data_IF_495507152503
#
_entry.id   IF_495507152503
#
_cell.length_a   1.000
_cell.length_b   1.000
_cell.length_c   1.000
_cell.angle_alpha   90.00
_cell.angle_beta   90.00
_cell.angle_gamma   90.00
#
_symmetry.space_group_name_H-M   'P 1'
#
loop_
_entity.id
_entity.type
_entity.pdbx_description
1 polymer ?
#
# COMPACT_ATOMS: atom_id res chain seq x y z
N UNK A 1 13.18 -10.58 10.29
CA UNK A 1 12.62 -9.65 10.79
C UNK A 1 13.29 -8.24 10.91
N UNK A 2 13.16 -6.65 10.70
CA UNK A 2 13.22 -5.86 11.14
C UNK A 2 12.74 -5.00 12.29
N UNK A 3 13.55 -5.05 13.49
CA UNK A 3 13.22 -5.16 14.96
C UNK A 3 13.63 -4.37 15.46
N UNK A 4 14.66 -2.98 14.43
CA UNK A 4 15.58 -2.12 14.97
C UNK A 4 14.84 -0.54 15.65
N UNK A 5 16.06 0.25 15.82
CA UNK A 5 15.56 1.64 16.24
C UNK A 5 14.40 2.43 15.66
N UNK A 6 14.56 1.88 14.13
CA UNK A 6 13.72 3.21 12.91
C UNK A 6 12.55 2.13 13.28
N UNK A 7 11.93 0.85 13.70
CA UNK A 7 10.86 0.31 14.25
C UNK A 7 10.15 0.54 15.03
N UNK A 8 10.96 0.53 16.06
CA UNK A 8 10.47 1.10 17.17
C UNK A 8 10.25 2.79 16.86
N UNK A 9 10.98 3.49 16.25
CA UNK A 9 10.65 5.10 16.02
C UNK A 9 8.54 4.71 15.17
N UNK A 10 8.83 3.94 13.97
CA UNK A 10 7.68 4.00 13.44
C UNK A 10 6.77 3.60 14.53
N UNK A 11 6.63 3.01 15.40
CA UNK A 11 5.58 2.15 15.75
C UNK A 11 5.20 3.47 16.97
N UNK A 12 6.23 4.53 17.84
CA UNK A 12 6.11 5.73 18.57
C UNK A 12 5.36 6.52 17.35
N UNK A 13 5.49 6.75 16.40
CA UNK A 13 4.74 8.23 15.37
C UNK A 13 3.88 7.28 14.92
N UNK A 14 3.22 6.20 14.95
CA UNK A 14 1.89 5.88 14.71
C UNK A 14 0.90 5.72 15.84
N UNK A 15 1.59 5.63 16.91
CA UNK A 15 0.61 5.83 18.33
C UNK A 15 0.41 7.21 18.50
N UNK A 16 1.55 7.87 18.42
CA UNK A 16 1.64 9.56 18.55
C UNK A 16 0.32 9.97 17.77
N UNK A 17 0.05 9.81 16.23
CA UNK A 17 -1.20 9.84 15.52
C UNK A 17 -2.21 9.39 15.64
N UNK A 18 -2.32 8.12 16.40
CA UNK A 18 -3.60 7.61 16.87
C UNK A 18 -4.03 8.04 18.24
N UNK A 19 -3.24 8.90 18.75
CA UNK A 19 -3.68 9.46 19.89
C UNK A 19 -4.37 10.90 19.54
N UNK A 20 -3.69 11.63 18.53
CA UNK A 20 -4.02 12.51 17.79
C UNK A 20 -5.45 12.76 17.27
N UNK A 21 -5.88 10.88 16.73
CA UNK A 21 -6.65 11.17 16.59
C UNK A 21 -8.09 10.40 17.43
N UNK A 22 -7.90 10.04 18.38
CA UNK A 22 -8.40 9.58 19.57
C UNK A 22 -8.21 9.55 21.08
N UNK A 23 -8.29 11.27 21.27
CA UNK A 23 -7.48 11.94 22.22
C UNK A 23 -8.25 11.34 24.11
N UNK A 24 -9.46 10.73 23.80
CA UNK A 24 -9.82 10.21 25.12
C UNK A 24 -9.81 8.44 24.87
N UNK A 25 -8.79 7.99 24.05
CA UNK A 25 -8.70 6.42 24.34
C UNK A 25 -7.44 6.32 25.28
N UNK A 26 -7.78 5.22 25.75
CA UNK A 26 -6.51 4.63 26.87
C UNK A 26 -5.06 4.34 25.66
N UNK A 27 -3.98 5.30 26.45
CA UNK A 27 -2.95 5.23 25.52
C UNK A 27 -2.40 3.71 25.22
N UNK A 28 -2.47 2.61 26.21
CA UNK A 28 -2.02 1.44 26.09
C UNK A 28 -2.88 -0.23 24.65
N UNK A 29 -4.49 0.43 25.11
CA UNK A 29 -4.90 0.77 23.81
C UNK A 29 -4.31 0.77 22.68
N UNK A 30 -4.21 2.11 22.41
CA UNK A 30 -3.57 2.69 21.22
C UNK A 30 -1.97 2.15 21.18
N UNK A 31 -1.19 1.82 22.10
CA UNK A 31 0.17 1.54 21.93
C UNK A 31 -0.11 0.08 21.45
N UNK A 32 -0.46 -0.58 21.65
CA UNK A 32 -0.94 -2.13 20.73
C UNK A 32 -1.71 -2.40 19.80
N UNK A 33 -2.73 -1.33 19.78
CA UNK A 33 -3.35 -1.10 17.98
C UNK A 33 -1.66 -0.67 17.05
N UNK A 34 -0.78 0.64 17.33
CA UNK A 34 0.23 1.06 16.50
C UNK A 34 1.17 -0.08 16.76
N UNK A 35 1.99 -0.73 17.94
CA UNK A 35 2.50 -2.13 17.39
C UNK A 35 2.01 -3.29 16.78
N UNK A 36 0.96 -3.61 16.32
CA UNK A 36 0.09 -4.59 15.70
C UNK A 36 0.18 -3.84 14.19
N UNK A 37 -0.41 -2.81 13.74
CA UNK A 37 -0.42 -2.01 12.56
C UNK A 37 1.05 -2.26 12.12
N UNK A 38 2.14 -1.85 12.80
CA UNK A 38 3.82 -2.05 12.21
C UNK A 38 3.58 -3.54 12.36
N UNK A 39 3.39 -4.40 12.64
CA UNK A 39 3.99 -5.33 12.98
C UNK A 39 3.56 -6.53 12.14
N UNK A 40 2.01 -6.81 12.50
CA UNK A 40 1.24 -8.32 11.78
C UNK A 40 1.67 -8.32 10.56
N UNK A 41 1.97 -7.06 9.24
CA UNK A 41 1.85 -7.31 8.14
C UNK A 41 3.45 -7.62 7.78
N UNK A 42 4.26 -7.73 8.85
CA UNK A 42 5.48 -8.37 8.42
C UNK A 42 6.00 -10.28 8.64
N UNK A 43 4.79 -10.49 9.62
CA UNK A 43 5.03 -12.09 10.17
C UNK A 43 4.71 -13.03 9.03
N UNK A 44 5.33 -14.30 9.26
CA UNK A 44 4.60 -15.19 8.98
C UNK A 44 3.63 -16.09 9.31
N UNK A 45 2.81 -16.60 8.62
CA UNK A 45 1.32 -17.25 9.75
C UNK A 45 1.93 -18.06 10.80
N UNK A 46 3.04 -18.62 10.33
CA UNK A 46 3.57 -19.62 12.00
C UNK A 46 3.84 -18.55 12.69
N UNK A 47 4.66 -17.20 12.64
CA UNK A 47 4.97 -16.45 13.70
C UNK A 47 3.57 -15.69 14.29
N UNK A 48 2.51 -15.63 13.58
CA UNK A 48 1.00 -14.44 13.71
C UNK A 48 1.11 -15.45 15.68
N UNK A 49 0.14 -16.80 15.63
CA UNK A 49 0.00 -17.24 17.10
C UNK A 49 0.98 -16.89 17.95
N UNK A 50 2.46 -16.66 17.68
CA UNK A 50 3.35 -16.42 18.87
C UNK A 50 3.50 -14.63 19.04
N UNK A 51 3.53 -14.06 18.37
CA UNK A 51 3.23 -12.44 18.28
C UNK A 51 2.07 -12.71 19.28
N UNK A 52 0.98 -12.74 18.71
CA UNK A 52 -0.30 -12.93 19.51
C UNK A 52 -0.10 -13.17 21.01
N UNK A 53 0.56 -14.19 21.43
CA UNK A 53 0.79 -14.59 22.31
C UNK A 53 1.89 -13.40 23.12
N UNK A 54 2.86 -12.96 22.97
CA UNK A 54 3.80 -12.24 23.52
C UNK A 54 2.73 -11.06 24.02
N UNK A 55 1.66 -10.56 22.62
CA UNK A 55 1.20 -9.21 22.64
C UNK A 55 0.44 -9.49 24.26
N UNK A 56 -0.43 -10.43 24.28
CA UNK A 56 -2.00 -11.26 25.17
C UNK A 56 -0.87 -11.31 26.86
N UNK A 57 0.10 -11.69 26.81
CA UNK A 57 0.71 -11.38 27.88
C UNK A 57 1.37 -9.95 28.14
N UNK A 58 1.78 -9.19 27.62
CA UNK A 58 1.79 -7.53 27.86
C UNK A 58 1.19 -6.72 28.22
N UNK A 59 -0.17 -6.88 27.57
CA UNK A 59 -1.33 -5.99 27.63
C UNK A 59 -2.47 -6.61 28.07
N UNK A 60 -2.49 -7.19 29.38
CA UNK A 60 -3.54 -8.11 29.75
C UNK A 60 -5.18 -7.76 29.69
N UNK A 61 -6.20 -8.67 29.38
CA UNK A 61 -7.30 -8.20 29.18
C UNK A 61 -7.36 -6.87 27.84
N UNK A 62 -6.67 -6.79 27.75
CA UNK A 62 -6.82 -5.63 26.71
C UNK A 62 -7.97 -5.97 25.07
N UNK A 63 -8.70 -5.68 24.37
CA UNK A 63 -9.14 -5.94 23.24
C UNK A 63 -8.78 -4.48 22.40
N UNK A 64 -8.28 -4.99 21.14
CA UNK A 64 -8.03 -3.83 20.34
C UNK A 64 -9.21 -3.52 19.31
N UNK A 65 -10.22 -2.80 19.53
CA UNK A 65 -11.16 -2.26 18.15
C UNK A 65 -10.86 -2.30 16.61
N UNK A 66 -11.20 -3.36 16.29
CA UNK A 66 -11.17 -3.69 14.76
C UNK A 66 -11.73 -2.46 13.92
N UNK A 67 -11.09 -1.94 13.21
CA UNK A 67 -11.62 -1.33 12.04
C UNK A 67 -12.53 -1.27 11.27
N UNK A 68 -14.05 -0.60 10.74
CA UNK A 68 -15.01 -1.01 9.86
C UNK A 68 -14.64 -0.70 8.53
N UNK A 69 -14.15 -1.80 7.57
CA UNK A 69 -14.07 -1.65 6.48
C UNK A 69 -14.83 -2.21 5.79
N UNK A 70 -15.94 -2.36 5.86
CA UNK A 70 -17.07 -3.20 5.55
C UNK A 70 -17.48 -2.83 4.18
N UNK A 71 -17.79 -1.19 3.74
CA UNK A 71 -17.77 -0.70 2.40
C UNK A 71 -16.51 -0.59 1.69
N UNK A 72 -15.18 -0.83 2.18
CA UNK A 72 -14.12 -1.18 1.24
C UNK A 72 -14.17 -2.09 0.79
N UNK A 73 -14.42 -3.60 1.70
CA UNK A 73 -14.76 -5.14 1.03
C UNK A 73 -15.67 -5.06 0.11
N UNK A 74 -16.75 -4.63 0.23
CA UNK A 74 -17.54 -4.44 -0.89
C UNK A 74 -17.31 -3.70 -1.84
N UNK A 75 -17.09 -3.24 -1.71
CA UNK A 75 -16.47 -2.76 -3.46
C UNK A 75 -15.30 -3.64 -3.98
N UNK A 76 -14.40 -4.24 -3.12
CA UNK A 76 -13.44 -5.09 -3.48
C UNK A 76 -14.26 -6.59 -4.18
N UNK A 77 -15.71 -6.52 -3.27
CA UNK A 77 -15.80 -7.69 -3.92
C UNK A 77 -16.45 -7.38 -5.55
N UNK A 78 -16.47 -6.38 -5.21
CA UNK A 78 -17.69 -6.02 -6.59
C UNK A 78 -16.38 -5.73 -7.80
N UNK A 79 -15.50 -4.99 -7.41
CA UNK A 79 -14.09 -5.43 -8.45
C UNK A 79 -14.09 -6.83 -8.85
N UNK A 80 -13.88 -7.72 -7.93
CA UNK A 80 -13.88 -9.15 -8.28
C UNK A 80 -14.64 -10.23 -9.39
N UNK A 81 -15.96 -9.53 -8.97
CA UNK A 81 -16.80 -10.59 -8.93
C UNK A 81 -17.30 -10.85 -10.72
N UNK A 82 -17.06 -9.75 -11.68
CA UNK A 82 -17.43 -9.33 -12.94
C UNK A 82 -16.73 -10.34 -13.64
N UNK A 83 -18.10 -11.54 -14.27
CA UNK A 83 -17.25 -12.21 -15.32
C UNK A 83 -17.30 -11.72 -16.69
N UNK A 84 -16.58 -12.25 -17.28
CA UNK A 84 -16.65 -12.69 -19.32
C UNK A 84 -17.74 -11.63 -19.40
N UNK A 85 -16.98 -10.82 -20.60
CA UNK A 85 -17.51 -10.09 -21.46
C UNK A 85 -16.69 -8.83 -22.12
N UNK A 86 -16.01 -8.27 -21.16
CA UNK A 86 -15.51 -6.80 -21.89
C UNK A 86 -14.19 -7.14 -21.98
N UNK A 87 -13.98 -6.90 -23.06
CA UNK A 87 -12.15 -6.89 -23.77
C UNK A 87 -11.31 -5.82 -22.60
N UNK A 88 -10.18 -6.69 -22.45
CA UNK A 88 -9.47 -6.18 -21.75
C UNK A 88 -8.97 -4.47 -22.38
N UNK A 89 -9.19 -3.47 -22.29
CA UNK A 89 -9.12 -2.22 -22.84
C UNK A 89 -7.58 -1.86 -22.60
N UNK A 90 -6.35 -1.20 -22.87
CA UNK A 90 -5.34 -0.66 -22.21
C UNK A 90 -5.36 0.53 -21.80
N UNK A 91 -4.92 0.23 -20.73
CA UNK A 91 -4.12 1.76 -19.74
C UNK A 91 -5.02 3.07 -20.82
N UNK A 92 -5.99 3.54 -20.11
CA UNK A 92 -6.35 5.02 -20.50
C UNK A 92 -6.82 5.78 -18.73
N UNK A 93 -5.68 6.80 -19.00
CA UNK A 93 -5.44 7.83 -18.00
C UNK A 93 -6.70 8.92 -18.52
N UNK A 94 -7.54 9.05 -17.46
CA UNK A 94 -8.91 9.80 -17.76
C UNK A 94 -10.09 8.88 -18.51
N UNK A 95 -10.87 8.20 -17.90
CA UNK A 95 -12.19 8.16 -17.71
C UNK A 95 -12.77 7.15 -16.80
N UNK A 96 -14.47 7.61 -15.83
CA UNK A 96 -14.68 6.91 -14.73
C UNK A 96 -15.30 5.49 -15.07
N UNK A 97 -14.53 4.24 -15.81
CA UNK A 97 -14.72 2.80 -16.17
C UNK A 97 -14.73 2.06 -14.34
N UNK A 98 -15.57 1.77 -14.14
CA UNK A 98 -15.59 0.50 -13.64
C UNK A 98 -14.38 -0.24 -13.63
N UNK A 99 -13.81 -0.52 -13.04
CA UNK A 99 -12.40 -1.31 -12.87
C UNK A 99 -12.70 -2.67 -12.67
N UNK A 100 -13.02 -3.75 -13.67
CA UNK A 100 -13.68 -5.05 -13.03
C UNK A 100 -12.37 -5.93 -13.13
N UNK A 101 -12.21 -7.13 -12.61
CA UNK A 101 -11.33 -8.21 -12.58
C UNK A 101 -12.08 -9.07 -12.31
N UNK A 102 -11.80 -10.33 -12.91
CA UNK A 102 -12.55 -11.86 -13.29
C UNK A 102 -11.51 -13.11 -12.29
N UNK A 103 -11.93 -12.42 -10.98
CA UNK A 103 -10.78 -13.34 -9.97
C UNK A 103 -12.24 -13.29 -8.47
N UNK A 104 -11.96 -14.22 -8.26
CA UNK A 104 -12.75 -15.23 -6.69
C UNK A 104 -12.62 -14.26 -5.64
N UNK A 105 -13.31 -13.67 -5.44
CA UNK A 105 -13.17 -12.69 -3.88
C UNK A 105 -13.48 -13.54 -2.83
N UNK A 106 -11.67 -14.30 -2.82
CA UNK A 106 -11.85 -15.59 -1.38
C UNK A 106 -11.75 -14.35 -0.09
N UNK A 107 -11.79 -14.97 0.96
CA UNK A 107 -11.47 -14.24 2.14
C UNK A 107 -9.80 -14.07 2.28
N UNK A 108 -9.10 -14.64 2.46
CA UNK A 108 -7.49 -14.28 1.99
C UNK A 108 -6.96 -13.30 1.08
N UNK A 109 -7.91 -12.91 0.31
CA UNK A 109 -7.59 -11.94 -0.68
C UNK A 109 -7.42 -10.73 -0.37
N UNK A 110 -9.23 -10.58 -0.01
CA UNK A 110 -9.48 -9.34 0.80
C UNK A 110 -9.21 -8.93 2.26
N UNK A 111 -8.72 -10.18 3.01
CA UNK A 111 -8.07 -10.17 4.18
C UNK A 111 -6.54 -9.35 3.71
N UNK A 112 -5.55 -9.80 2.66
CA UNK A 112 -4.28 -8.69 2.56
C UNK A 112 -4.35 -7.70 1.11
N UNK A 113 -5.57 -7.60 1.12
CA UNK A 113 -5.94 -6.00 0.68
C UNK A 113 -6.05 -5.64 2.01
N UNK A 114 -6.58 -5.47 2.96
CA UNK A 114 -6.93 -4.46 3.81
C UNK A 114 -5.76 -4.26 5.13
N UNK A 115 -4.96 -5.50 5.09
CA UNK A 115 -3.25 -5.33 5.08
C UNK A 115 -2.57 -4.67 5.01
N UNK A 116 -2.37 -4.57 3.36
CA UNK A 116 -2.04 -3.80 2.52
C UNK A 116 -2.80 -2.17 2.51
N UNK A 117 -3.46 -2.43 2.86
CA UNK A 117 -3.92 -0.84 2.56
C UNK A 117 -4.04 -0.16 4.22
N UNK A 118 -3.76 -0.52 5.13
CA UNK A 118 -3.58 -0.39 6.59
C UNK A 118 -1.74 -0.10 6.77
N UNK A 119 -1.11 -0.80 5.40
CA UNK A 119 0.37 -0.45 5.86
C UNK A 119 0.66 0.73 4.92
N UNK A 120 -0.11 0.75 3.90
CA UNK A 120 0.14 2.00 2.94
C UNK A 120 -0.28 3.19 3.55
N UNK A 121 -1.13 2.98 4.52
CA UNK A 121 -1.88 3.93 5.68
C UNK A 121 -0.45 5.08 6.25
N UNK A 122 0.01 3.70 7.11
CA UNK A 122 1.31 4.34 7.86
C UNK A 122 2.65 4.38 7.52
N UNK A 123 3.23 3.56 6.31
CA UNK A 123 4.44 3.87 5.70
C UNK A 123 3.85 4.39 4.03
N UNK A 124 4.99 5.17 3.44
CA UNK A 124 5.00 5.84 2.50
C UNK A 124 6.01 4.54 1.34
N UNK A 125 6.58 4.28 2.06
CA UNK A 125 7.40 2.92 0.92
C UNK A 125 7.40 1.66 2.12
N UNK A 126 6.91 0.69 0.92
CA UNK A 126 6.92 -1.33 1.15
C UNK A 126 7.05 -1.96 0.40
N UNK A 127 7.35 -3.34 0.40
CA UNK A 127 7.27 -4.07 -0.14
C UNK A 127 6.41 -5.18 0.02
N UNK A 128 5.62 -5.73 -1.25
CA UNK A 128 4.56 -6.70 -1.37
C UNK A 128 5.70 -8.16 -1.42
N UNK A 129 5.98 -8.92 -0.77
CA UNK A 129 6.69 -10.03 -0.98
C UNK A 129 6.00 -11.27 -0.97
N UNK A 130 6.61 -12.04 -1.95
CA UNK A 130 5.91 -13.40 -2.19
C UNK A 130 6.62 -14.20 -3.39
N UNK A 131 5.83 -15.48 -3.26
CA UNK A 131 6.27 -16.23 -4.71
C UNK A 131 5.85 -15.90 -5.96
N UNK A 132 6.41 -16.22 -7.05
CA UNK A 132 5.47 -15.88 -8.41
C UNK A 132 4.12 -16.13 -8.10
N UNK A 133 2.79 -15.91 -8.99
CA UNK A 133 1.55 -16.13 -8.58
C UNK A 133 0.96 -16.30 -7.36
N UNK A 134 1.40 -15.64 -6.13
CA UNK A 134 0.97 -15.79 -5.13
C UNK A 134 -0.03 -14.30 -4.70
N UNK A 135 -1.06 -14.37 -5.92
CA UNK A 135 -2.02 -13.06 -6.07
C UNK A 135 -1.20 -11.23 -5.78
N UNK A 136 0.04 -11.31 -5.66
CA UNK A 136 0.64 -9.68 -5.15
C UNK A 136 -0.06 -8.93 -6.52
N UNK A 137 0.04 -9.16 -7.41
CA UNK A 137 0.04 -8.22 -8.02
C UNK A 137 -2.31 -7.83 -8.19
N UNK A 138 -2.61 -9.00 -8.19
CA UNK A 138 -4.23 -9.22 -7.76
C UNK A 138 -4.62 -8.32 -6.58
N UNK A 139 -4.17 -8.31 -5.44
CA UNK A 139 -4.17 -7.48 -4.30
C UNK A 139 -3.88 -6.45 -4.26
N UNK A 140 -2.91 -5.73 -4.88
CA UNK A 140 -2.75 -4.75 -5.12
C UNK A 140 -4.14 -3.35 -6.05
N UNK A 141 -4.15 -4.07 -7.32
CA UNK A 141 -4.75 -4.10 -7.88
C UNK A 141 -6.67 -3.93 -7.55
N UNK A 142 -6.65 -4.90 -7.09
CA UNK A 142 -8.20 -4.88 -6.27
C UNK A 142 -8.05 -3.84 -5.07
N UNK A 143 -7.18 -3.76 -4.27
CA UNK A 143 -7.20 -2.64 -3.60
C UNK A 143 -6.99 -1.07 -4.30
N UNK A 144 -6.54 -0.86 -5.59
CA UNK A 144 -6.28 0.53 -5.99
C UNK A 144 -8.02 0.86 -6.91
N UNK A 145 -8.27 -0.70 -7.47
CA UNK A 145 -9.82 -0.22 -7.62
C UNK A 145 -10.97 -0.30 -6.92
N UNK A 146 -10.74 -1.01 -5.98
CA UNK A 146 -11.85 -0.88 -4.59
C UNK A 146 -11.99 0.51 -4.06
N UNK A 147 -10.76 0.83 -4.00
CA UNK A 147 -10.65 2.28 -3.50
C UNK A 147 -11.22 3.45 -4.45
N UNK A 148 -10.84 3.24 -5.71
CA UNK A 148 -11.47 4.04 -6.93
C UNK A 148 -13.15 4.44 -6.18
N UNK A 149 -13.84 2.74 -6.41
CA UNK A 149 -15.10 2.60 -6.38
C UNK A 149 -16.07 3.52 -4.93
N UNK A 150 -15.17 3.15 -3.84
CA UNK A 150 -15.58 4.04 -2.19
C UNK A 150 -16.20 5.47 -2.69
N UNK A 151 -17.54 5.80 -2.16
CA UNK A 151 -17.87 6.95 -2.00
C UNK A 151 -17.24 7.92 -1.15
N UNK A 152 -16.83 7.41 -0.10
CA UNK A 152 -16.06 8.17 1.21
C UNK A 152 -14.47 8.39 0.32
N UNK A 153 -14.04 9.56 -0.48
CA UNK A 153 -12.75 9.57 -0.54
C UNK A 153 -11.60 10.26 0.43
N UNK A 154 -12.92 10.76 1.88
CA UNK A 154 -12.24 11.41 3.00
C UNK A 154 -11.19 10.37 3.22
N UNK A 155 -11.37 9.34 3.44
CA UNK A 155 -11.12 7.77 3.96
C UNK A 155 -10.51 6.80 2.95
N UNK A 156 -10.99 6.59 1.80
CA UNK A 156 -10.49 5.96 0.21
C UNK A 156 -10.49 6.79 -0.49
N UNK A 157 -9.01 7.55 -0.60
CA UNK A 157 -8.96 8.35 -1.92
C UNK A 157 -8.44 7.56 -3.23
N UNK A 158 -8.60 7.92 -4.12
CA UNK A 158 -8.82 7.50 -5.68
C UNK A 158 -7.21 7.27 -5.47
N UNK A 159 -6.78 6.24 -6.44
CA UNK A 159 -5.40 5.95 -6.53
C UNK A 159 -5.50 6.23 -8.07
N UNK A 160 -3.58 6.46 -8.04
CA UNK A 160 -3.34 6.45 -9.40
C UNK A 160 -1.61 5.60 -9.59
N UNK A 161 -2.14 4.65 -10.20
CA UNK A 161 -0.13 3.97 -10.16
C UNK A 161 0.42 3.98 -11.22
N UNK A 162 1.65 3.98 -10.80
CA UNK A 162 2.57 4.20 -11.93
C UNK A 162 3.51 3.33 -11.53
N UNK A 163 3.76 2.12 -12.62
CA UNK A 163 4.68 0.70 -12.73
C UNK A 163 5.69 0.45 -13.68
N UNK A 164 6.69 0.67 -13.01
CA UNK A 164 7.88 0.50 -13.98
C UNK A 164 9.02 -1.14 -13.42
N UNK A 165 9.30 -1.54 -14.47
CA UNK A 165 10.04 -2.75 -13.76
C UNK A 165 11.57 -2.54 -13.91
N UNK A 166 12.64 -2.42 -12.67
CA UNK A 166 13.73 -1.95 -12.43
C UNK A 166 14.25 -2.59 -12.84
N UNK A 167 14.49 -3.97 -13.63
CA UNK A 167 15.45 -4.27 -14.43
C UNK A 167 15.47 -4.71 -15.92
N UNK A 168 14.14 -3.64 -16.51
CA UNK A 168 13.83 -3.45 -17.67
C UNK A 168 14.66 -2.09 -18.23
N UNK A 169 16.00 -2.01 -17.65
CA UNK A 169 16.44 -0.48 -17.83
C UNK A 169 17.72 -0.57 -16.85
N UNK A 170 18.18 0.22 -16.65
CA UNK A 170 20.15 0.39 -16.13
C UNK A 170 19.69 0.89 -15.08
N UNK A 171 20.79 0.72 -14.45
CA UNK A 171 20.42 1.11 -12.98
C UNK A 171 20.80 2.95 -13.08
N UNK A 172 21.96 3.61 -14.51
CA UNK A 172 22.09 4.74 -14.57
C UNK A 172 20.55 5.81 -15.19
N UNK A 173 19.86 4.96 -15.68
CA UNK A 173 18.49 5.06 -16.31
C UNK A 173 17.57 5.23 -15.57
N UNK A 174 17.65 4.49 -14.13
CA UNK A 174 16.70 4.70 -12.86
C UNK A 174 16.85 6.04 -12.25
N UNK A 175 18.30 6.15 -11.76
CA UNK A 175 18.44 6.79 -10.88
C UNK A 175 19.10 8.37 -11.59
N UNK A 176 19.32 8.14 -12.73
CA UNK A 176 20.29 8.76 -13.60
C UNK A 176 21.72 9.10 -13.32
N UNK A 177 22.67 9.37 -14.56
CA UNK A 177 24.30 9.60 -14.11
C UNK A 177 24.38 11.22 -14.59
N UNK A 178 26.01 11.30 -14.63
CA UNK A 178 26.59 12.22 -14.57
C UNK A 178 27.41 11.50 -16.25
N UNK A 179 26.83 12.49 -17.20
CA UNK A 179 28.16 12.62 -18.29
C UNK A 179 29.25 13.21 -18.64
N UNK A 180 30.51 12.38 -18.63
CA UNK A 180 31.54 12.93 -18.44
C UNK A 180 32.26 14.02 -19.66
N UNK A 181 31.35 13.81 -20.76
CA UNK A 181 31.68 14.78 -21.80
C UNK A 181 31.49 15.68 -22.19
N UNK A 182 29.56 15.93 -21.71
CA UNK A 182 28.90 16.94 -21.61
C UNK A 182 28.88 17.85 -20.44
N UNK A 183 29.41 17.12 -19.29
CA UNK A 183 29.71 17.39 -17.63
C UNK A 183 28.44 17.87 -17.45
N UNK A 184 27.32 17.12 -18.11
CA UNK A 184 25.89 17.46 -17.53
C UNK A 184 24.92 16.02 -16.71
N UNK A 185 24.04 16.89 -16.00
CA UNK A 185 23.54 15.63 -15.51
C UNK A 185 22.29 14.54 -16.08
N UNK A 186 22.13 13.60 -16.47
CA UNK A 186 21.06 13.26 -17.23
C UNK A 186 20.58 12.58 -16.19
N UNK A 187 18.89 13.33 -16.00
CA UNK A 187 17.84 12.78 -14.99
C UNK A 187 17.20 10.81 -15.09
N UNK A 188 17.28 10.28 -14.31
CA UNK A 188 17.01 8.75 -14.35
C UNK A 188 15.33 8.86 -14.45
N UNK A 189 14.70 8.03 -15.01
CA UNK A 189 13.35 7.58 -14.74
C UNK A 189 12.81 7.93 -13.24
N UNK A 190 12.97 7.53 -12.27
CA UNK A 190 12.98 7.17 -10.73
C UNK A 190 12.31 8.97 -10.37
N UNK A 191 13.41 9.61 -10.37
CA UNK A 191 13.07 10.85 -10.34
C UNK A 191 12.33 11.28 -11.03
N UNK A 192 12.43 10.93 -12.37
CA UNK A 192 11.29 12.02 -13.40
C UNK A 192 10.16 11.38 -12.92
N UNK A 193 9.54 10.58 -12.42
CA UNK A 193 8.52 9.50 -11.94
C UNK A 193 7.59 10.50 -10.77
N UNK A 194 8.77 10.95 -9.59
CA UNK A 194 8.41 11.37 -8.65
C UNK A 194 8.24 13.10 -9.03
N UNK A 195 8.72 13.42 -9.74
CA UNK A 195 8.48 14.95 -10.40
C UNK A 195 7.60 14.82 -11.22
N UNK A 196 6.53 13.94 -11.90
CA UNK A 196 5.52 13.70 -12.28
C UNK A 196 4.44 13.97 -11.47
N UNK A 197 4.69 12.85 -10.21
CA UNK A 197 3.55 12.76 -9.49
C UNK A 197 3.77 14.30 -8.80
N UNK A 198 4.51 15.28 -7.98
CA UNK A 198 4.36 16.27 -7.57
C UNK A 198 3.94 17.31 -8.89
N UNK A 199 4.03 17.18 -10.57
CA UNK A 199 3.51 18.44 -11.11
C UNK A 199 1.87 17.72 -10.89
N UNK A 200 1.58 16.66 -11.13
CA UNK A 200 0.02 16.45 -11.03
C UNK A 200 -0.87 17.09 -9.71
N UNK A 201 0.19 17.46 -8.99
CA UNK A 201 -1.22 18.01 -7.31
C UNK A 201 -0.78 19.67 -8.20
N UNK A 202 -0.54 20.07 -9.33
CA UNK A 202 -1.38 21.29 -9.79
C UNK A 202 -2.65 21.25 -10.87
N UNK A 203 -2.70 19.98 -10.97
CA UNK A 203 -3.99 19.72 -11.60
C UNK A 203 -4.91 19.23 -10.91
N UNK A 204 -6.21 20.19 -10.81
CA UNK A 204 -7.37 20.08 -9.66
C UNK A 204 -8.01 18.67 -9.06
N UNK A 205 -8.11 17.93 -10.62
CA UNK A 205 -8.64 16.50 -10.84
C UNK A 205 -7.74 15.82 -10.15
N UNK A 206 -6.32 15.57 -10.52
CA UNK A 206 -5.20 14.65 -9.87
C UNK A 206 -4.89 15.05 -8.39
N UNK A 207 -4.70 16.12 -7.86
CA UNK A 207 -3.82 16.83 -6.76
C UNK A 207 -5.07 15.89 -5.46
N UNK A 208 -5.93 15.26 -5.17
CA UNK A 208 -6.68 14.55 -4.56
C UNK A 208 -6.55 12.84 -4.39
N UNK A 209 -5.70 12.62 -5.92
CA UNK A 209 -5.61 11.37 -5.77
C UNK A 209 -4.10 10.86 -5.05
N UNK A 210 -3.98 9.77 -4.54
CA UNK A 210 -2.97 9.02 -3.61
C UNK A 210 -1.83 8.31 -5.35
N UNK A 211 -0.77 9.07 -5.40
CA UNK A 211 -0.06 8.26 -6.20
C UNK A 211 0.68 7.24 -5.26
N UNK A 212 0.43 5.89 -6.34
CA UNK A 212 1.67 4.94 -6.17
C UNK A 212 2.76 4.78 -7.37
N UNK A 213 3.94 4.63 -6.61
CA UNK A 213 5.10 4.62 -7.80
C UNK A 213 5.48 3.03 -7.27
N UNK A 214 4.96 1.88 -8.78
CA UNK A 214 5.82 0.42 -8.77
C UNK A 214 6.73 0.09 -8.76
N UNK A 215 7.09 -0.52 -8.24
CA UNK A 215 9.06 -1.02 -9.14
C UNK A 215 8.57 -2.75 -9.00
N UNK A 216 7.99 -3.17 -10.06
CA UNK A 216 7.43 -4.47 -10.35
C UNK A 216 8.93 -5.13 -10.92
N UNK A 217 9.38 -5.82 -10.22
CA UNK A 217 10.64 -6.35 -10.53
C UNK A 217 11.49 -6.67 -9.32
N UNK A 218 12.48 -7.82 -9.19
CA UNK A 218 13.28 -8.28 -8.14
C UNK A 218 14.26 -7.40 -7.47
N UNK A 219 14.37 -7.41 -6.09
CA UNK A 219 15.26 -6.29 -5.61
C UNK A 219 16.52 -6.96 -5.87
N UNK A 220 17.51 -5.90 -5.89
CA UNK A 220 18.84 -6.13 -6.38
C UNK A 220 20.03 -5.47 -4.89
N UNK A 221 20.73 -6.07 -4.42
CA UNK A 221 21.79 -4.84 -3.52
C UNK A 221 23.16 -3.82 -4.26
N UNK A 222 23.29 -4.24 -5.58
CA UNK A 222 24.10 -3.89 -6.33
C UNK A 222 23.52 -2.32 -6.61
#
# INVERSE_FOLDING_TARGET
YDFGMRAVKSILTAAGQLKRNFLNEKEDILVLRAINDVNLPKFTDADLPLFKGITSDLFLGMEVPEPDYMVLVESMQTVCKDLVGRSPTPLSVSSFQTHTMNVQPTKELLAKCIQLYETVTVRHSLMVVGLAMSMKTTVFKVLEYGMCNVKDKERFQDVLMLSLNPKSITIDQIYGNFDPVTREWVEGIGASLVRKCTQMETDPELANKRKWIMFDGPVDAI
#
